data_IF_028341105623
#
_entry.id   IF_028341105623
#
_cell.length_a   1.000
_cell.length_b   1.000
_cell.length_c   1.000
_cell.angle_alpha   90.00
_cell.angle_beta   90.00
_cell.angle_gamma   90.00
#
_symmetry.space_group_name_H-M   'P 1'
#
loop_
_entity.id
_entity.type
_entity.pdbx_description
1 polymer ?
#
# COMPACT_ATOMS: atom_id res chain seq x y z
N UNK A 1 26.23 -8.91 17.70
CA UNK A 1 24.98 -9.48 17.19
C UNK A 1 24.10 -8.51 17.20
N UNK A 2 23.95 -7.31 15.76
CA UNK A 2 22.92 -6.31 15.92
C UNK A 2 22.17 -7.14 15.31
N UNK A 3 20.69 -7.13 15.95
CA UNK A 3 19.67 -7.41 15.53
C UNK A 3 18.68 -6.50 14.28
N UNK A 4 19.37 -6.55 13.15
CA UNK A 4 18.87 -5.70 12.18
C UNK A 4 17.27 -5.78 11.90
N UNK A 5 16.82 -4.62 12.71
CA UNK A 5 15.38 -4.90 13.51
C UNK A 5 14.69 -5.32 11.62
N UNK A 6 13.61 -6.01 11.97
CA UNK A 6 12.99 -6.12 10.68
C UNK A 6 11.95 -5.05 10.75
N UNK A 7 12.53 -3.94 10.31
CA UNK A 7 11.42 -2.58 9.74
C UNK A 7 10.85 -3.23 8.46
N UNK A 8 9.46 -3.75 9.30
CA UNK A 8 8.24 -3.86 8.28
C UNK A 8 7.35 -2.74 7.98
N UNK A 9 6.95 -2.44 7.13
CA UNK A 9 5.86 -1.66 7.16
C UNK A 9 4.58 -2.44 6.98
N UNK A 10 3.51 -2.04 7.09
CA UNK A 10 2.26 -2.06 7.15
C UNK A 10 1.50 -1.66 6.71
N UNK A 11 0.56 -2.03 5.44
CA UNK A 11 -0.06 -1.08 4.49
C UNK A 11 -1.35 -1.68 4.67
N UNK A 12 -2.27 -0.62 4.76
CA UNK A 12 -4.19 -0.87 4.71
C UNK A 12 -4.71 -0.21 3.83
N UNK A 13 -5.47 -0.54 3.25
CA UNK A 13 -6.74 0.03 1.90
C UNK A 13 -8.04 0.16 2.51
N UNK A 14 -8.96 0.77 3.26
CA UNK A 14 -10.11 1.25 3.57
C UNK A 14 -11.07 0.92 2.41
N UNK A 15 -11.52 -0.19 2.28
CA UNK A 15 -12.98 -0.80 1.21
C UNK A 15 -13.61 0.43 1.26
N UNK A 16 -13.91 1.00 2.16
CA UNK A 16 -14.94 1.44 2.82
C UNK A 16 -15.42 3.26 1.86
N UNK A 17 -13.73 3.52 1.25
CA UNK A 17 -12.98 4.63 1.36
C UNK A 17 -12.71 4.53 -0.67
N UNK A 18 -12.50 3.32 -0.79
CA UNK A 18 -12.06 2.51 -1.95
C UNK A 18 -12.67 3.16 -3.17
N UNK A 19 -12.96 3.96 -4.30
CA UNK A 19 -13.69 3.77 -5.23
C UNK A 19 -13.02 3.42 -6.13
N UNK A 20 -12.05 2.58 -6.76
CA UNK A 20 -11.57 2.11 -7.73
C UNK A 20 -11.10 2.61 -9.14
N UNK A 21 -9.95 3.82 -8.36
CA UNK A 21 -9.48 4.61 -9.47
C UNK A 21 -7.98 4.34 -9.93
N UNK A 22 -7.91 3.09 -9.30
CA UNK A 22 -6.29 2.37 -9.83
C UNK A 22 -5.09 2.99 -9.60
N UNK A 23 -4.68 4.48 -9.19
CA UNK A 23 -3.83 5.15 -9.36
C UNK A 23 -2.81 4.36 -7.95
N UNK A 24 -3.16 3.63 -7.08
CA UNK A 24 -2.34 2.79 -6.24
C UNK A 24 -1.49 1.60 -7.29
N UNK A 25 -2.46 0.73 -7.91
CA UNK A 25 -1.56 0.05 -9.40
C UNK A 25 -0.50 0.66 -10.09
N UNK A 26 -0.54 2.22 -10.89
CA UNK A 26 0.00 2.77 -11.38
C UNK A 26 1.24 3.03 -10.74
N UNK A 27 1.16 3.70 -9.53
CA UNK A 27 2.00 3.74 -9.06
C UNK A 27 2.85 3.05 -7.72
N UNK A 28 2.54 2.24 -7.62
CA UNK A 28 2.74 0.90 -7.09
C UNK A 28 2.32 -0.59 -7.34
N UNK A 29 2.31 -1.25 -8.63
CA UNK A 29 2.05 -2.51 -9.28
C UNK A 29 2.83 -3.55 -8.77
N UNK A 30 3.52 -3.53 -8.08
CA UNK A 30 4.29 -4.42 -7.15
C UNK A 30 3.67 -5.00 -5.84
N UNK A 31 2.49 -4.10 -5.38
CA UNK A 31 2.24 -3.90 -3.67
C UNK A 31 0.35 -3.52 -3.92
N UNK A 32 0.14 -3.40 -5.23
CA UNK A 32 -1.31 -3.03 -5.44
C UNK A 32 -1.71 -4.25 -6.83
N UNK A 33 -3.00 -4.37 -6.71
CA UNK A 33 -3.92 -4.91 -7.84
C UNK A 33 -5.19 -4.38 -7.74
N UNK A 34 -6.23 -4.80 -8.68
CA UNK A 34 -7.11 -4.55 -8.70
C UNK A 34 -8.43 -6.07 -8.84
N UNK A 35 -8.64 -6.10 -7.48
CA UNK A 35 -9.70 -7.08 -7.77
C UNK A 35 -11.19 -7.20 -8.20
N UNK A 36 -11.46 -8.16 -8.87
CA UNK A 36 -13.07 -8.56 -9.44
C UNK A 36 -14.31 -7.29 -9.42
N UNK A 37 -13.84 -6.75 -7.74
CA UNK A 37 -15.47 -5.83 -7.22
C UNK A 37 -14.70 -4.37 -7.89
N UNK A 38 -13.53 -4.17 -8.50
CA UNK A 38 -12.87 -2.77 -8.67
C UNK A 38 -12.12 -2.33 -7.55
N UNK A 39 -12.24 -2.90 -6.39
CA UNK A 39 -11.86 -2.21 -5.40
C UNK A 39 -9.72 -2.62 -5.55
N UNK A 40 -9.20 -2.21 -4.73
CA UNK A 40 -7.39 -2.47 -4.71
C UNK A 40 -7.82 -4.06 -3.47
N UNK A 41 -6.80 -4.52 -4.41
CA UNK A 41 -6.34 -5.86 -3.63
C UNK A 41 -4.79 -5.46 -3.27
N UNK A 42 -4.04 -5.81 -2.00
CA UNK A 42 -2.67 -4.94 -1.86
C UNK A 42 -1.48 -6.34 -0.89
N UNK A 43 -0.70 -5.97 -0.58
CA UNK A 43 0.16 -6.56 -0.23
C UNK A 43 0.45 -6.19 1.32
N UNK A 44 -0.05 -6.55 2.28
CA UNK A 44 -0.10 -5.77 4.07
C UNK A 44 1.43 -5.63 4.52
N UNK A 45 2.33 -6.70 3.93
CA UNK A 45 3.69 -6.60 4.09
C UNK A 45 4.30 -6.46 2.91
N UNK A 46 4.80 -4.92 2.41
CA UNK A 46 5.35 -4.85 1.41
C UNK A 46 7.28 -4.81 1.40
N UNK A 47 7.94 -5.19 0.25
CA UNK A 47 9.61 -5.38 0.75
C UNK A 47 9.56 -3.57 0.86
N UNK A 48 10.78 -3.41 1.47
CA UNK A 48 11.10 -2.22 1.62
C UNK A 48 11.46 -1.44 0.24
N UNK A 49 11.93 -2.33 -0.29
CA UNK A 49 12.26 -1.26 -2.10
C UNK A 49 11.17 -0.80 -2.52
N UNK A 50 9.67 -0.95 -1.86
CA UNK A 50 8.30 -0.57 -2.66
C UNK A 50 7.89 0.58 -1.30
N UNK A 51 8.99 0.74 -0.53
CA UNK A 51 8.05 2.28 0.42
C UNK A 51 7.88 3.05 -0.12
N UNK A 52 9.02 3.90 -1.22
CA UNK A 52 8.82 5.20 -1.82
C UNK A 52 7.59 4.92 -2.86
N UNK A 53 7.35 3.96 -3.64
CA UNK A 53 6.12 3.49 -4.85
C UNK A 53 4.67 3.45 -3.50
N UNK A 54 4.71 2.89 -2.23
CA UNK A 54 3.70 2.92 -1.57
C UNK A 54 3.42 4.05 -0.76
N UNK A 55 4.14 5.04 -0.88
CA UNK A 55 4.39 6.49 0.21
C UNK A 55 3.88 7.38 -0.93
N UNK A 56 4.02 7.18 -2.26
CA UNK A 56 3.58 7.64 -3.58
C UNK A 56 2.26 7.19 -3.89
N UNK A 57 1.65 6.13 -3.83
CA UNK A 57 0.48 5.94 -3.70
C UNK A 57 -0.95 6.01 -2.47
N UNK A 58 -0.33 6.36 -1.29
CA UNK A 58 -0.79 6.61 -0.44
C UNK A 58 -1.44 8.46 -0.76
N UNK A 59 0.10 9.27 -1.01
CA UNK A 59 -0.53 10.26 -1.15
C UNK A 59 -1.35 10.85 -2.69
N UNK A 60 -1.34 9.93 -3.23
CA UNK A 60 -2.00 9.90 -5.01
C UNK A 60 -3.38 9.97 -4.70
N UNK A 61 -4.22 8.75 -3.80
CA UNK A 61 -5.14 8.47 -3.42
C UNK A 61 -6.09 9.38 -3.03
N UNK A 62 -7.22 10.33 -4.23
CA UNK A 62 -7.93 11.06 -3.95
C UNK A 62 -8.88 10.83 -2.70
N UNK A 63 -9.22 9.40 -2.47
CA UNK A 63 -9.96 9.29 -1.28
C UNK A 63 -9.29 8.75 0.42
N UNK A 64 -7.76 9.04 -0.29
CA UNK A 64 -7.23 9.05 1.35
C UNK A 64 -7.22 7.32 1.78
N UNK A 65 -7.95 7.11 0.90
CA UNK A 65 -8.39 5.05 1.66
C UNK A 65 -7.00 4.09 1.62
N UNK A 66 -6.02 4.92 1.34
CA UNK A 66 -4.65 3.77 1.80
C UNK A 66 -3.96 4.66 2.92
N UNK A 67 -3.52 3.57 3.69
CA UNK A 67 -2.61 3.74 4.82
C UNK A 67 -1.14 3.01 4.77
N UNK A 68 -0.58 3.36 5.56
CA UNK A 68 0.77 2.76 5.91
C UNK A 68 1.46 3.31 7.52
N UNK A 69 1.94 2.17 7.86
CA UNK A 69 2.72 2.39 9.35
C UNK A 69 3.76 1.29 9.47
N UNK A 70 3.89 2.03 10.56
CA UNK A 70 5.95 1.07 10.54
C UNK A 70 4.99 -0.47 11.70
N UNK A 71 5.75 -1.57 11.38
CA UNK A 71 5.47 -2.86 12.05
C UNK A 71 6.35 -2.92 12.96
N UNK A 72 6.48 -3.43 14.07
CA UNK A 72 7.61 -3.19 14.96
C UNK A 72 6.94 -5.08 16.15
#
# INVERSE_FOLDING_TARGET
MVAVGRRTVKVSVDRDLCEGHSLCVELAPTVFDIGDDDLAVWQEHPPESADDDVRAAVRACPRQAISMAEDD
#
